data_IF_608015769940
#
_entry.id   IF_608015769940
#
_cell.length_a   1.000
_cell.length_b   1.000
_cell.length_c   1.000
_cell.angle_alpha   90.00
_cell.angle_beta   90.00
_cell.angle_gamma   90.00
#
_symmetry.space_group_name_H-M   'P 1'
#
loop_
_entity.id
_entity.type
_entity.pdbx_description
1 polymer ?
#
# COMPACT_ATOMS: atom_id res chain seq x y z
N UNK A 1 15.86 36.46 -32.55
CA UNK A 1 16.05 34.71 -31.80
C UNK A 1 15.56 35.44 -30.29
N UNK A 2 15.42 35.95 -29.31
CA UNK A 2 14.78 36.31 -28.25
C UNK A 2 13.82 35.58 -28.25
N UNK A 3 12.73 35.89 -29.13
CA UNK A 3 11.35 35.06 -29.01
C UNK A 3 11.04 33.48 -28.76
N UNK A 4 12.01 33.31 -29.61
CA UNK A 4 12.79 31.49 -29.91
C UNK A 4 12.98 31.16 -28.11
N UNK A 5 13.91 31.32 -27.89
CA UNK A 5 14.50 31.29 -26.46
C UNK A 5 13.62 31.19 -25.13
N UNK A 6 12.28 32.27 -25.22
CA UNK A 6 11.33 32.50 -24.27
C UNK A 6 10.38 31.46 -24.40
N UNK A 7 9.88 30.66 -25.87
CA UNK A 7 9.01 29.72 -25.92
C UNK A 7 9.67 28.32 -25.23
N UNK A 8 10.99 28.70 -25.51
CA UNK A 8 11.50 26.56 -24.96
C UNK A 8 11.92 26.75 -23.75
N UNK A 9 12.06 28.18 -23.40
CA UNK A 9 12.05 28.06 -21.63
C UNK A 9 10.49 28.35 -20.90
N UNK A 10 9.25 28.48 -21.71
CA UNK A 10 7.87 28.12 -21.01
C UNK A 10 7.72 26.73 -21.47
N UNK A 11 8.00 26.15 -22.57
CA UNK A 11 7.68 24.68 -22.65
C UNK A 11 8.59 23.95 -21.53
N UNK A 12 9.64 23.87 -21.76
CA UNK A 12 10.48 23.54 -20.35
C UNK A 12 10.32 23.88 -19.28
N UNK A 13 9.69 24.74 -18.82
CA UNK A 13 9.12 24.74 -17.49
C UNK A 13 7.73 24.07 -17.47
N UNK A 14 6.73 23.88 -18.33
CA UNK A 14 5.67 23.41 -18.35
C UNK A 14 6.04 22.16 -18.37
N UNK A 15 7.27 21.59 -18.79
CA UNK A 15 7.37 19.89 -18.69
C UNK A 15 7.69 19.57 -17.35
N UNK A 16 8.90 20.31 -16.81
CA UNK A 16 9.49 20.31 -15.60
C UNK A 16 7.89 19.98 -14.28
N UNK A 17 6.92 21.38 -14.57
CA UNK A 17 6.00 21.13 -13.35
C UNK A 17 5.24 19.69 -13.58
N UNK A 18 4.82 19.84 -15.11
CA UNK A 18 4.24 18.25 -15.38
C UNK A 18 4.87 17.36 -14.59
N UNK A 19 6.04 17.12 -15.04
CA UNK A 19 6.77 15.81 -14.55
C UNK A 19 6.44 15.61 -12.57
N UNK A 20 6.86 16.62 -12.29
CA UNK A 20 6.76 16.93 -10.91
C UNK A 20 5.43 16.83 -10.40
N UNK A 21 4.18 16.96 -10.91
CA UNK A 21 2.76 16.88 -10.23
C UNK A 21 2.62 15.35 -10.73
N UNK A 22 2.90 14.35 -11.53
CA UNK A 22 2.94 13.34 -11.97
C UNK A 22 3.27 12.55 -10.76
N UNK A 23 4.84 12.81 -10.92
CA UNK A 23 5.74 12.39 -9.61
C UNK A 23 4.83 12.09 -8.25
N UNK A 24 4.52 13.13 -7.97
CA UNK A 24 3.58 13.92 -7.09
C UNK A 24 2.10 12.71 -6.61
N UNK A 25 0.89 12.79 -7.59
CA UNK A 25 0.47 11.77 -7.92
C UNK A 25 0.72 10.57 -8.03
N UNK A 26 2.28 9.54 -8.38
CA UNK A 26 2.38 8.30 -7.92
C UNK A 26 2.45 8.26 -6.68
N UNK A 27 3.30 9.35 -5.98
CA UNK A 27 3.68 9.29 -4.15
C UNK A 27 2.42 8.81 -3.89
N UNK A 28 1.46 9.79 -4.18
CA UNK A 28 0.18 9.78 -3.43
C UNK A 28 -0.65 8.36 -3.44
N UNK A 29 -0.89 7.75 -4.93
CA UNK A 29 -1.33 6.74 -4.95
C UNK A 29 -0.53 5.50 -4.44
N UNK A 30 0.65 5.04 -4.90
CA UNK A 30 1.26 4.27 -4.56
C UNK A 30 2.72 4.32 -3.74
N UNK A 31 2.71 4.94 -1.99
CA UNK A 31 3.74 4.83 -1.52
C UNK A 31 4.71 3.44 -1.61
N UNK A 32 3.82 2.29 -1.90
CA UNK A 32 4.54 1.15 -1.77
C UNK A 32 5.84 1.30 -2.65
N UNK A 33 5.51 2.15 -3.93
CA UNK A 33 6.92 2.49 -5.10
C UNK A 33 7.98 2.67 -5.06
N UNK A 34 7.95 3.64 -3.95
CA UNK A 34 8.66 4.48 -3.01
C UNK A 34 9.82 4.01 -1.79
N UNK A 35 8.82 3.46 -0.72
CA UNK A 35 9.59 3.33 0.34
C UNK A 35 8.99 1.88 0.88
N UNK A 36 8.55 1.01 -0.57
CA UNK A 36 8.82 -0.33 -0.25
C UNK A 36 7.42 -1.10 0.76
N UNK A 37 6.88 -1.96 1.06
CA UNK A 37 5.68 -3.15 1.65
C UNK A 37 6.18 -3.04 2.83
N UNK A 38 6.02 -2.22 4.19
CA UNK A 38 6.16 -2.53 5.34
C UNK A 38 4.97 -3.65 5.97
N UNK A 39 5.28 -4.26 7.03
CA UNK A 39 4.11 -5.23 7.43
C UNK A 39 3.31 -4.98 8.25
N UNK A 40 3.44 -3.98 8.97
CA UNK A 40 2.12 -3.54 9.79
C UNK A 40 1.03 -2.20 8.98
N UNK A 41 1.67 -2.00 7.83
CA UNK A 41 0.59 -1.48 6.59
C UNK A 41 -0.54 -2.28 5.95
N UNK A 42 0.63 -3.75 5.65
CA UNK A 42 0.00 -4.81 4.86
C UNK A 42 -1.50 -5.11 5.49
N UNK A 43 -0.88 -5.49 6.88
CA UNK A 43 -1.97 -6.38 8.45
C UNK A 43 -3.18 -5.03 8.07
N UNK A 44 -2.78 -3.66 8.55
CA UNK A 44 -3.93 -2.82 8.72
C UNK A 44 -4.79 -2.70 7.32
N UNK A 45 -4.20 -2.98 6.43
CA UNK A 45 -4.74 -2.79 5.08
C UNK A 45 -5.67 -4.11 4.46
N UNK A 46 -5.32 -5.55 4.86
CA UNK A 46 -5.92 -6.68 5.14
C UNK A 46 -6.84 -6.71 5.71
N UNK A 47 -6.73 -6.32 7.21
CA UNK A 47 -7.92 -5.79 7.91
C UNK A 47 -8.52 -4.98 7.54
N UNK A 48 -9.24 -3.84 6.59
CA UNK A 48 -9.61 -2.99 6.70
C UNK A 48 -9.67 -1.92 7.09
N UNK A 49 -8.53 -1.58 7.92
CA UNK A 49 -8.54 -0.42 8.91
C UNK A 49 -9.07 -1.12 10.54
N UNK A 50 -9.50 -2.10 10.78
CA UNK A 50 -9.83 -2.32 12.07
C UNK A 50 -7.88 -2.95 12.30
N UNK A 51 -7.26 -1.97 13.65
CA UNK A 51 -6.65 -1.80 14.20
C UNK A 51 -6.59 -3.29 15.15
N UNK A 52 -6.20 -4.53 14.05
CA UNK A 52 -6.29 -6.28 14.70
C UNK A 52 -4.97 -6.32 14.69
N UNK A 53 -4.42 -7.18 15.87
CA UNK A 53 -3.27 -7.09 16.31
C UNK A 53 -2.29 -7.74 15.68
N UNK A 54 -2.24 -8.06 14.24
CA UNK A 54 -1.88 -9.17 13.09
C UNK A 54 -0.24 -8.73 13.10
N UNK A 55 0.30 -9.77 12.70
CA UNK A 55 2.00 -9.27 12.18
C UNK A 55 1.40 -10.35 10.50
N UNK A 56 2.34 -8.78 9.86
CA UNK A 56 2.89 -9.69 8.65
C UNK A 56 3.96 -9.83 8.15
N UNK A 57 4.88 -10.91 8.11
CA UNK A 57 6.40 -10.96 8.02
C UNK A 57 6.64 -11.61 6.66
N UNK A 58 7.76 -11.03 6.07
CA UNK A 58 7.66 -11.68 4.42
C UNK A 58 9.01 -12.65 4.64
N UNK A 59 8.24 -13.66 4.03
CA UNK A 59 8.73 -14.69 3.73
C UNK A 59 10.29 -14.95 2.66
N UNK A 60 10.63 -15.79 2.95
CA UNK A 60 12.07 -15.87 1.79
C UNK A 60 12.17 -16.14 0.21
N UNK A 61 11.07 -15.77 -0.70
CA UNK A 61 10.33 -16.55 -1.71
C UNK A 61 9.59 -14.55 -1.94
N UNK A 62 9.88 -13.48 -1.02
CA UNK A 62 9.34 -12.36 -1.46
C UNK A 62 7.37 -12.44 -1.16
N UNK A 63 7.06 -13.51 -0.95
CA UNK A 63 5.60 -13.31 -0.47
C UNK A 63 5.49 -13.12 0.85
N UNK A 64 4.43 -12.75 1.54
CA UNK A 64 4.15 -12.02 2.77
C UNK A 64 3.07 -13.47 3.45
N UNK A 65 3.37 -13.74 5.27
CA UNK A 65 2.95 -14.72 5.51
C UNK A 65 1.94 -13.35 6.86
N UNK A 66 0.88 -13.50 6.74
CA UNK A 66 -0.07 -12.09 7.66
C UNK A 66 -0.98 -13.60 8.68
N UNK A 67 -0.62 -13.18 10.17
CA UNK A 67 -1.42 -13.78 10.76
C UNK A 67 -2.24 -12.30 11.86
N UNK A 68 -3.47 -12.52 11.15
CA UNK A 68 -4.80 -11.63 12.03
C UNK A 68 -5.45 -12.30 13.18
N UNK A 69 -5.61 -11.63 14.13
CA UNK A 69 -6.28 -11.93 15.27
C UNK A 69 -7.37 -10.59 15.48
N UNK A 70 -8.66 -10.96 15.58
CA UNK A 70 -9.68 -10.26 16.06
C UNK A 70 -10.45 -9.64 14.54
N UNK A 71 -11.82 -9.43 14.72
CA UNK A 71 -12.37 -8.76 13.38
C UNK A 71 -13.06 -10.36 12.54
N UNK A 72 -13.56 -10.13 11.15
CA UNK A 72 -14.62 -10.56 10.74
C UNK A 72 -13.20 -11.63 9.60
N UNK A 73 -12.11 -11.09 9.65
CA UNK A 73 -10.93 -11.51 9.01
C UNK A 73 -9.97 -11.99 9.86
N UNK A 74 -9.94 -13.17 10.55
CA UNK A 74 -9.31 -13.87 11.53
C UNK A 74 -8.66 -15.04 11.04
N UNK A 75 -7.46 -15.39 10.84
CA UNK A 75 -6.63 -16.58 10.53
C UNK A 75 -5.43 -16.37 9.90
N UNK A 76 -4.50 -17.36 9.61
CA UNK A 76 -3.51 -17.12 8.65
C UNK A 76 -3.19 -17.14 6.90
N UNK A 77 -2.89 -16.24 6.41
CA UNK A 77 -3.08 -15.36 5.04
C UNK A 77 -1.42 -15.80 4.63
N UNK A 78 -1.72 -16.20 3.34
CA UNK A 78 -0.18 -16.16 2.48
C UNK A 78 -0.50 -15.19 1.06
N UNK A 79 0.10 -13.76 1.26
CA UNK A 79 0.04 -12.54 0.76
C UNK A 79 0.99 -12.50 -0.68
N UNK A 80 0.53 -12.32 -1.64
CA UNK A 80 1.68 -12.28 -2.82
C UNK A 80 1.18 -10.22 -2.82
N UNK A 81 2.36 -9.63 -3.15
CA UNK A 81 2.42 -8.36 -2.79
C UNK A 81 2.55 -7.98 -4.32
N UNK A 82 2.28 -7.32 -5.42
CA UNK A 82 2.54 -6.38 -7.05
C UNK A 82 3.55 -5.17 -6.48
N UNK A 83 4.38 -5.06 -7.70
CA UNK A 83 4.81 -4.19 -7.64
C UNK A 83 4.58 -2.62 -7.84
N UNK A 84 2.87 -3.02 -7.75
CA UNK A 84 2.32 -1.82 -7.70
C UNK A 84 1.53 -0.97 -6.03
N UNK A 85 2.31 -2.05 -4.76
CA UNK A 85 1.80 -1.95 -3.69
C UNK A 85 0.18 -2.90 -3.69
N UNK A 86 -0.38 -3.30 -4.70
CA UNK A 86 -1.63 -4.19 -4.98
C UNK A 86 -1.15 -5.51 -4.21
N UNK A 87 -1.76 -6.54 -3.65
CA UNK A 87 -2.28 -7.48 -2.74
C UNK A 87 -3.13 -8.25 -3.10
N UNK A 88 -2.69 -9.30 -2.98
CA UNK A 88 -3.96 -10.81 -2.51
C UNK A 88 -3.51 -11.53 -1.66
N UNK A 89 -4.38 -11.43 -0.86
CA UNK A 89 -4.33 -12.88 0.34
C UNK A 89 -5.24 -14.01 0.16
N UNK A 90 -4.78 -15.24 0.15
CA UNK A 90 -5.17 -16.30 0.46
C UNK A 90 -5.59 -17.00 1.65
N UNK A 91 -6.40 -17.26 1.89
CA UNK A 91 -6.12 -17.99 3.21
C UNK A 91 -5.87 -19.26 3.31
N UNK A 92 -4.59 -19.65 4.13
CA UNK A 92 -4.31 -20.67 4.40
C UNK A 92 -4.96 -21.61 5.31
N UNK A 93 -4.98 -20.78 6.71
CA UNK A 93 -5.67 -21.68 8.00
C UNK A 93 -7.07 -20.62 8.37
N UNK A 94 -8.29 -20.58 9.01
CA UNK A 94 -8.52 -20.17 9.61
C UNK A 94 -8.90 -19.99 10.64
N UNK A 95 -8.81 -18.98 11.72
CA UNK A 95 -9.22 -18.96 13.18
C UNK A 95 -10.71 -19.83 13.50
N UNK A 96 -10.32 -20.38 15.06
CA UNK A 96 -11.67 -21.26 15.34
C UNK A 96 -12.98 -20.34 15.44
N UNK A 97 -13.99 -20.58 14.77
CA UNK A 97 -14.94 -19.74 14.63
C UNK A 97 -14.88 -18.91 14.26
N UNK A 98 -14.12 -18.24 12.91
CA UNK A 98 -14.29 -17.55 11.88
C UNK A 98 -14.30 -18.02 10.51
N UNK A 99 -14.90 -17.25 9.90
CA UNK A 99 -15.59 -17.65 8.47
C UNK A 99 -15.35 -16.97 7.26
N UNK A 100 -13.92 -16.55 6.88
CA UNK A 100 -13.11 -15.08 6.53
C UNK A 100 -13.32 -15.98 4.68
N UNK A 101 -13.42 -15.08 3.86
CA UNK A 101 -13.48 -15.41 2.61
C UNK A 101 -12.01 -16.06 2.15
N UNK A 102 -12.06 -17.49 1.11
CA UNK A 102 -11.09 -18.15 1.01
C UNK A 102 -10.08 -17.11 0.18
N UNK A 103 -10.58 -16.47 -0.48
CA UNK A 103 -9.41 -15.28 -0.74
C UNK A 103 -9.84 -13.52 -0.78
N UNK A 104 -8.79 -12.75 -0.44
CA UNK A 104 -8.89 -11.51 -0.41
C UNK A 104 -7.96 -10.54 -1.18
N UNK A 105 -8.31 -9.35 -1.85
CA UNK A 105 -7.52 -9.01 -3.06
C UNK A 105 -7.63 -7.07 -2.44
N UNK A 106 -6.41 -6.30 -2.79
CA UNK A 106 -7.07 -4.57 -2.19
C UNK A 106 -5.49 -4.38 -2.76
N UNK A 107 -5.38 -3.04 -2.24
CA UNK A 107 -4.28 -2.12 -2.70
C UNK A 107 -3.62 -1.08 -0.91
N UNK A 108 -2.28 -0.38 -0.78
CA UNK A 108 -1.96 -0.31 -0.19
C UNK A 108 -2.30 1.21 -0.20
N UNK A 109 -2.98 2.31 0.18
CA UNK A 109 -3.38 3.49 0.12
C UNK A 109 -2.44 3.81 1.23
N UNK A 110 -2.15 5.59 0.73
CA UNK A 110 -1.41 6.36 2.06
C UNK A 110 -1.95 6.35 3.67
N UNK A 111 -3.72 6.25 3.62
CA UNK A 111 -4.30 6.17 4.71
C UNK A 111 -3.79 4.42 6.11
N UNK A 112 -3.20 3.73 4.81
CA UNK A 112 -2.86 2.51 5.62
C UNK A 112 -1.32 2.58 6.27
N UNK A 113 -0.75 3.48 5.02
CA UNK A 113 0.71 3.89 6.07
C UNK A 113 1.14 4.93 7.31
N UNK A 114 0.05 5.56 7.10
CA UNK A 114 -0.70 7.14 8.06
C UNK A 114 -0.95 6.36 9.13
N UNK A 115 -0.23 5.70 9.84
CA UNK A 115 -1.18 5.72 11.22
C UNK A 115 -1.80 7.12 11.77
N UNK A 116 -3.29 6.98 11.55
CA UNK A 116 -3.37 8.78 12.73
C UNK A 116 -3.31 8.91 13.96
N UNK A 117 -2.50 7.94 14.30
CA UNK A 117 -1.73 8.23 15.92
C UNK A 117 -0.54 9.43 16.06
N UNK A 118 -0.63 10.22 14.58
CA UNK A 118 0.16 11.90 14.93
C UNK A 118 -0.56 12.34 14.56
N UNK A 119 -1.88 12.79 14.62
CA UNK A 119 -3.02 13.81 14.07
C UNK A 119 -3.76 14.33 15.75
N UNK A 120 -3.41 13.54 16.76
CA UNK A 120 -4.27 14.17 17.98
C UNK A 120 -3.48 14.62 19.36
N UNK A 121 -2.86 15.64 18.65
CA UNK A 121 -2.48 16.94 20.21
C UNK A 121 -2.33 18.26 19.68
#
# INVERSE_FOLDING_TARGET
MWWKAVKIGAIASGVIVMLAFIGLLVMVTRPALLVGVDGSALAYSIGDGEASSGDCNRSTGGDWRCHLLGGEVSGRFDVNVNWMGCWTATLDRASPGANPPGQLDGCIQLGDVITTESLSD
#
